data_IF_158713792465
#
_entry.id   IF_158713792465
#
_cell.length_a   1.000
_cell.length_b   1.000
_cell.length_c   1.000
_cell.angle_alpha   90.00
_cell.angle_beta   90.00
_cell.angle_gamma   90.00
#
_symmetry.space_group_name_H-M   'P 1'
#
loop_
_entity.id
_entity.type
_entity.pdbx_description
1 polymer ?
#
# COMPACT_ATOMS: atom_id res chain seq x y z
N UNK A 1 26.78 -40.45 -40.24
CA UNK A 1 26.71 -40.11 -38.95
C UNK A 1 26.93 -39.42 -38.13
N UNK A 2 28.06 -38.29 -39.10
CA UNK A 2 28.43 -37.07 -38.74
C UNK A 2 27.34 -35.96 -38.65
N UNK A 3 26.66 -36.03 -39.44
CA UNK A 3 25.52 -35.32 -39.75
C UNK A 3 24.24 -34.98 -38.67
N UNK A 4 24.23 -36.51 -38.48
CA UNK A 4 22.99 -36.34 -37.26
C UNK A 4 23.79 -36.43 -35.65
N UNK A 5 24.80 -36.29 -35.32
CA UNK A 5 25.82 -35.94 -34.15
C UNK A 5 25.90 -34.35 -34.16
N UNK A 6 26.09 -34.03 -35.49
CA UNK A 6 26.21 -32.16 -35.50
C UNK A 6 24.17 -31.50 -34.96
N UNK A 7 23.53 -32.08 -35.87
CA UNK A 7 21.90 -31.79 -35.45
C UNK A 7 21.72 -31.79 -34.20
N UNK A 8 22.36 -33.06 -33.32
CA UNK A 8 22.20 -33.74 -31.98
C UNK A 8 22.79 -32.43 -31.20
N UNK A 9 23.70 -32.09 -31.55
CA UNK A 9 24.48 -30.89 -30.42
C UNK A 9 24.15 -29.96 -30.78
N UNK A 10 23.45 -29.18 -32.13
CA UNK A 10 23.16 -27.69 -32.06
C UNK A 10 21.50 -28.06 -31.35
N UNK A 11 20.70 -28.75 -31.51
CA UNK A 11 19.82 -28.99 -30.90
C UNK A 11 19.60 -28.77 -29.55
N UNK A 12 21.05 -29.87 -28.76
CA UNK A 12 21.35 -29.17 -27.46
C UNK A 12 21.41 -28.03 -26.66
N UNK A 13 22.00 -27.42 -28.09
CA UNK A 13 23.22 -25.85 -27.33
C UNK A 13 21.71 -24.67 -27.70
N UNK A 14 20.75 -24.89 -28.87
CA UNK A 14 20.25 -23.92 -28.56
C UNK A 14 18.92 -23.74 -27.69
N UNK A 15 18.51 -25.32 -27.41
CA UNK A 15 17.84 -25.33 -26.10
C UNK A 15 18.17 -24.91 -24.85
N UNK A 16 19.71 -25.50 -24.92
CA UNK A 16 20.25 -24.80 -23.28
C UNK A 16 20.51 -23.22 -23.68
N UNK A 17 20.43 -22.34 -24.61
CA UNK A 17 20.59 -21.02 -24.75
C UNK A 17 19.31 -20.55 -24.52
N UNK A 18 17.87 -21.31 -25.06
CA UNK A 18 16.60 -20.70 -24.44
C UNK A 18 16.10 -20.76 -23.52
N UNK A 19 16.64 -21.83 -22.71
CA UNK A 19 16.55 -21.80 -21.36
C UNK A 19 17.30 -20.87 -20.59
N UNK A 20 18.41 -20.39 -20.84
CA UNK A 20 18.94 -18.77 -20.39
C UNK A 20 18.34 -18.02 -20.10
N UNK A 21 17.68 -17.72 -21.33
CA UNK A 21 16.64 -16.46 -21.77
C UNK A 21 16.01 -16.75 -20.37
N UNK A 22 15.16 -17.85 -20.59
CA UNK A 22 13.51 -17.83 -19.86
C UNK A 22 14.33 -17.71 -18.63
N UNK A 23 15.40 -18.32 -17.62
CA UNK A 23 16.06 -17.67 -16.92
C UNK A 23 16.32 -16.25 -16.48
N UNK A 24 17.00 -15.32 -17.37
CA UNK A 24 16.97 -13.93 -17.80
C UNK A 24 15.73 -12.93 -17.23
N UNK A 25 14.66 -13.61 -17.91
CA UNK A 25 13.28 -12.99 -18.23
C UNK A 25 12.87 -12.91 -16.20
N UNK A 26 12.81 -14.60 -16.09
CA UNK A 26 12.60 -14.52 -14.55
C UNK A 26 12.94 -13.71 -13.88
N UNK A 27 14.57 -13.52 -14.00
CA UNK A 27 15.64 -12.83 -12.58
C UNK A 27 14.43 -11.41 -12.98
N UNK A 28 14.69 -10.71 -14.42
CA UNK A 28 13.79 -9.67 -14.84
C UNK A 28 12.31 -9.19 -13.73
N UNK A 29 11.65 -10.46 -14.02
CA UNK A 29 10.85 -10.28 -13.23
C UNK A 29 10.73 -10.56 -11.74
N UNK A 30 11.37 -10.70 -11.22
CA UNK A 30 12.00 -10.67 -9.93
C UNK A 30 12.07 -9.59 -9.52
N UNK A 31 13.23 -8.63 -10.30
CA UNK A 31 13.84 -7.44 -9.75
C UNK A 31 12.61 -6.23 -10.04
N UNK A 32 11.74 -6.68 -11.38
CA UNK A 32 10.55 -5.57 -11.34
C UNK A 32 9.90 -5.86 -10.20
N UNK A 33 9.08 -7.55 -9.40
CA UNK A 33 8.41 -7.39 -8.38
C UNK A 33 8.78 -6.64 -6.79
N UNK A 34 10.08 -6.66 -6.88
CA UNK A 34 10.93 -6.43 -5.82
C UNK A 34 10.40 -4.69 -5.93
N UNK A 35 11.04 -3.82 -7.17
CA UNK A 35 10.77 -2.20 -7.29
C UNK A 35 9.38 -2.35 -7.05
N UNK A 36 8.58 -2.72 -6.93
CA UNK A 36 6.64 -2.25 -7.29
C UNK A 36 6.46 -2.53 -5.59
N UNK A 37 7.23 -3.63 -5.29
CA UNK A 37 7.36 -4.31 -3.76
C UNK A 37 7.86 -2.80 -2.62
N UNK A 38 8.31 -2.12 -3.09
CA UNK A 38 9.34 -0.87 -2.46
C UNK A 38 8.63 0.27 -2.95
N UNK A 39 7.96 0.52 -4.22
CA UNK A 39 7.28 1.77 -4.45
C UNK A 39 5.97 1.33 -4.09
N UNK A 40 5.22 0.31 -3.20
CA UNK A 40 3.80 0.33 -2.72
C UNK A 40 4.45 0.42 -1.25
N UNK A 41 4.89 0.08 -0.69
CA UNK A 41 5.38 0.14 0.79
C UNK A 41 5.70 1.68 1.23
N UNK A 42 6.74 2.23 0.00
CA UNK A 42 6.90 3.61 0.24
C UNK A 42 5.73 4.44 0.35
N UNK A 43 5.16 4.43 -0.93
CA UNK A 43 3.68 4.84 -1.06
C UNK A 43 2.92 5.13 0.09
N UNK A 44 2.77 3.55 0.88
CA UNK A 44 1.58 3.37 1.53
C UNK A 44 2.37 4.66 3.28
N UNK A 45 3.78 3.85 3.68
CA UNK A 45 4.26 4.60 4.54
C UNK A 45 4.33 6.51 4.57
N UNK A 46 4.87 6.58 3.13
CA UNK A 46 4.58 7.89 2.66
C UNK A 46 3.71 8.91 2.95
N UNK A 47 2.52 8.46 2.64
CA UNK A 47 1.35 8.53 2.85
C UNK A 47 0.80 8.94 4.64
N UNK A 48 1.38 7.73 5.46
CA UNK A 48 0.46 7.59 6.60
C UNK A 48 1.67 9.15 7.32
N UNK A 49 3.11 9.24 6.73
CA UNK A 49 3.68 10.21 7.20
C UNK A 49 3.01 11.68 6.66
N UNK A 50 2.67 11.69 5.67
CA UNK A 50 1.95 13.25 5.24
C UNK A 50 0.51 13.64 5.57
N UNK A 51 0.32 12.21 6.03
CA UNK A 51 -1.04 13.07 6.41
C UNK A 51 -1.17 12.88 8.41
N UNK A 52 0.14 12.16 8.87
CA UNK A 52 0.62 12.42 10.02
C UNK A 52 0.58 14.18 10.33
N UNK A 53 2.04 14.65 9.45
CA UNK A 53 2.58 15.69 9.33
C UNK A 53 1.84 16.90 9.13
N UNK A 54 0.32 16.54 8.01
CA UNK A 54 -0.94 17.67 7.62
C UNK A 54 -1.48 17.97 9.04
N UNK A 55 -2.00 16.78 9.74
CA UNK A 55 -2.90 16.92 10.72
C UNK A 55 -2.19 17.68 11.62
N UNK A 56 -1.06 18.04 12.24
CA UNK A 56 0.17 18.25 13.24
C UNK A 56 0.07 19.57 12.38
N UNK A 57 0.10 19.88 11.30
CA UNK A 57 0.26 21.32 10.61
C UNK A 57 -1.41 22.19 11.04
N UNK A 58 -2.27 21.46 10.62
CA UNK A 58 -3.66 21.97 10.84
C UNK A 58 -3.84 22.17 11.70
N UNK A 59 -3.72 21.33 13.04
CA UNK A 59 -3.82 21.88 14.58
C UNK A 59 -2.86 22.90 15.16
N UNK A 60 -1.64 22.99 14.58
CA UNK A 60 -1.12 24.37 14.57
C UNK A 60 -1.45 25.66 14.40
N UNK A 61 -1.85 25.20 13.05
CA UNK A 61 -3.09 26.58 12.49
C UNK A 61 -3.94 27.05 12.87
N UNK A 62 -4.84 26.11 13.21
CA UNK A 62 -5.92 25.94 14.58
C UNK A 62 -5.58 26.61 16.23
N UNK A 63 -4.58 26.25 16.66
CA UNK A 63 -3.89 26.64 17.43
C UNK A 63 -3.46 28.10 17.26
N UNK A 64 -2.89 28.42 16.13
CA UNK A 64 -2.28 30.06 16.15
C UNK A 64 -3.54 30.82 15.99
N UNK A 65 -4.55 30.65 15.02
CA UNK A 65 -5.76 31.44 14.89
C UNK A 65 -6.80 31.26 16.12
N UNK A 66 -7.14 30.40 16.85
CA UNK A 66 -7.53 30.62 18.98
C UNK A 66 -6.75 31.53 19.31
N UNK A 67 -4.93 31.30 19.20
CA UNK A 67 -4.50 32.39 19.79
C UNK A 67 -4.53 33.87 19.12
N UNK A 68 -4.91 34.28 18.12
CA UNK A 68 -5.38 35.94 17.58
C UNK A 68 -6.85 35.95 17.90
N UNK A 69 -7.46 35.24 18.03
CA UNK A 69 -8.85 35.41 18.37
C UNK A 69 -8.72 36.06 20.03
N UNK A 70 -7.86 34.68 20.89
CA UNK A 70 -7.86 34.68 22.19
C UNK A 70 -7.10 36.93 22.55
N UNK A 71 -6.05 36.83 21.49
CA UNK A 71 -5.23 38.13 22.11
C UNK A 71 -6.49 39.22 21.64
N UNK A 72 -6.78 39.14 20.39
CA UNK A 72 -7.98 40.00 20.10
C UNK A 72 -8.70 40.41 20.75
N UNK A 73 -9.27 39.25 21.62
CA UNK A 73 -10.15 39.62 22.76
C UNK A 73 -10.19 40.41 24.17
N UNK A 74 -8.60 39.97 24.72
CA UNK A 74 -8.04 40.69 25.44
C UNK A 74 -7.93 42.15 25.01
N UNK A 75 -7.44 42.37 24.20
CA UNK A 75 -7.03 43.75 23.55
C UNK A 75 -8.78 44.65 23.85
N UNK A 76 -9.50 43.79 22.99
CA UNK A 76 -11.04 44.57 23.13
C UNK A 76 -11.57 44.82 24.95
N UNK A 77 -11.21 43.82 25.09
CA UNK A 77 -12.06 44.25 26.79
C UNK A 77 -10.75 44.88 27.63
N UNK A 78 -9.90 44.79 27.55
CA UNK A 78 -8.79 46.12 28.13
C UNK A 78 -9.38 47.44 27.71
N UNK A 79 -9.64 47.67 25.95
CA UNK A 79 -9.90 48.74 25.96
C UNK A 79 -11.34 49.37 26.35
N UNK A 80 -12.34 48.46 26.82
CA UNK A 80 -13.96 48.48 27.28
C UNK A 80 -13.51 48.81 28.68
N UNK A 81 -12.22 48.35 29.21
CA UNK A 81 -12.21 48.50 30.87
C UNK A 81 -11.51 50.10 31.14
N UNK A 82 -10.77 50.23 30.33
CA UNK A 82 -10.25 51.86 29.86
C UNK A 82 -11.06 52.57 29.62
N UNK A 83 -12.38 52.53 28.86
CA UNK A 83 -13.23 53.53 28.13
C UNK A 83 -14.48 53.25 30.04
N UNK A 84 -14.53 52.62 30.50
CA UNK A 84 -15.35 52.49 31.60
C UNK A 84 -14.86 53.06 32.91
N UNK A 85 -13.53 53.37 32.92
CA UNK A 85 -12.32 53.99 33.84
C UNK A 85 -12.64 55.31 33.36
N UNK A 86 -12.18 55.38 32.47
CA UNK A 86 -12.56 57.02 31.92
C UNK A 86 -13.94 58.03 32.12
N UNK A 87 -15.19 56.40 31.96
CA UNK A 87 -16.57 57.41 32.23
C UNK A 87 -16.73 57.69 33.83
N UNK A 88 -16.10 56.99 34.52
CA UNK A 88 -15.73 56.31 36.29
C UNK A 88 -14.87 57.47 36.28
N UNK A 89 -14.27 57.71 35.83
CA UNK A 89 -13.40 59.28 36.27
C UNK A 89 -14.13 60.79 36.28
N UNK A 90 -14.44 60.50 35.33
CA UNK A 90 -16.00 61.60 34.98
C UNK A 90 -17.43 61.30 36.41
N UNK A 91 -17.55 60.54 36.81
CA UNK A 91 -18.33 60.13 37.73
C UNK A 91 -18.27 59.81 38.79
N UNK A 92 -16.97 59.48 39.45
CA UNK A 92 -16.63 59.41 40.70
C UNK A 92 -15.49 60.15 41.43
N UNK A 93 -16.08 61.26 40.89
CA UNK A 93 -15.88 63.06 41.97
C UNK A 93 -17.19 62.21 42.82
N UNK A 94 -17.97 61.17 42.44
CA UNK A 94 -19.31 61.27 42.99
C UNK A 94 -18.89 59.38 43.36
N UNK A 95 -18.14 58.68 44.57
CA UNK A 95 -18.75 57.53 45.07
C UNK A 95 -18.05 56.21 44.61
N UNK A 96 -16.89 55.88 45.24
CA UNK A 96 -16.25 54.52 45.46
C UNK A 96 -17.04 53.52 45.63
N UNK A 97 -16.46 52.37 45.28
CA UNK A 97 -15.97 51.04 45.93
C UNK A 97 -17.54 49.87 45.24
N UNK A 98 -17.00 48.93 44.56
CA UNK A 98 -16.87 47.34 44.81
C UNK A 98 -16.55 46.57 43.53
N UNK A 99 -15.04 46.27 43.67
CA UNK A 99 -14.66 44.35 42.94
C UNK A 99 -14.99 43.95 42.14
N UNK A 100 -14.10 43.56 41.07
CA UNK A 100 -13.73 42.46 40.48
C UNK A 100 -13.72 41.11 41.02
N UNK A 101 -14.20 40.62 39.97
CA UNK A 101 -13.71 38.91 39.84
C UNK A 101 -13.70 38.51 38.90
N UNK A 102 -12.66 38.41 38.63
CA UNK A 102 -12.32 37.52 36.74
C UNK A 102 -12.83 36.07 36.36
N UNK A 103 -13.95 35.98 35.81
CA UNK A 103 -13.82 34.57 35.26
C UNK A 103 -13.87 35.03 33.65
N UNK A 104 -13.56 34.10 32.72
CA UNK A 104 -12.67 34.73 31.36
C UNK A 104 -14.38 33.77 30.63
N UNK A 105 -13.98 35.21 30.36
CA UNK A 105 -15.88 35.32 28.89
C UNK A 105 -15.77 34.03 28.27
N UNK A 106 -16.98 33.93 27.88
CA UNK A 106 -16.91 32.14 27.56
C UNK A 106 -17.20 33.00 25.57
N UNK A 107 -16.48 32.00 25.16
CA UNK A 107 -16.37 32.33 23.87
C UNK A 107 -17.97 32.43 22.79
N UNK A 108 -17.65 33.96 21.95
CA UNK A 108 -18.86 34.20 21.85
C UNK A 108 -19.65 33.70 20.64
N UNK A 109 -21.09 33.27 20.16
CA UNK A 109 -21.60 32.28 19.61
C UNK A 109 -20.75 32.71 17.79
N UNK A 110 -20.73 33.94 17.59
CA UNK A 110 -20.01 34.61 16.45
C UNK A 110 -18.71 33.51 15.87
N UNK A 111 -18.21 33.49 16.99
CA UNK A 111 -16.57 33.31 17.21
C UNK A 111 -16.52 31.59 16.86
N UNK A 112 -17.73 31.01 17.52
CA UNK A 112 -17.37 29.74 17.25
C UNK A 112 -18.15 28.72 15.84
N UNK A 113 -18.91 30.15 15.20
CA UNK A 113 -19.18 29.64 13.96
C UNK A 113 -18.07 30.04 13.14
N UNK A 114 -17.41 30.93 13.36
CA UNK A 114 -15.79 31.35 12.89
C UNK A 114 -14.79 30.34 12.87
N UNK A 115 -14.97 29.59 13.98
CA UNK A 115 -14.00 28.47 13.94
C UNK A 115 -14.48 27.22 13.67
N UNK A 116 -15.59 27.25 13.27
CA UNK A 116 -16.30 26.04 12.76
C UNK A 116 -16.17 26.08 10.74
N UNK A 117 -16.14 27.37 10.66
CA UNK A 117 -16.21 27.74 9.21
C UNK A 117 -14.81 27.39 8.47
N UNK A 118 -14.11 28.03 9.46
CA UNK A 118 -12.40 27.53 9.49
C UNK A 118 -11.61 25.98 9.47
N UNK A 119 -12.41 25.60 10.42
CA UNK A 119 -12.61 23.97 10.82
C UNK A 119 -13.23 23.47 9.33
N UNK A 120 -13.81 23.88 8.71
CA UNK A 120 -14.66 23.07 7.56
C UNK A 120 -13.88 23.44 6.00
N UNK A 121 -13.46 24.57 6.24
CA UNK A 121 -12.13 25.24 4.72
C UNK A 121 -10.93 24.40 5.04
N UNK A 122 -10.26 23.99 6.19
CA UNK A 122 -9.17 23.24 6.58
C UNK A 122 -9.68 21.74 6.23
N UNK A 123 -10.62 21.19 5.44
CA UNK A 123 -10.98 20.22 5.52
C UNK A 123 -10.36 19.75 4.49
N UNK A 124 -9.01 19.26 4.22
CA UNK A 124 -8.18 19.37 3.15
C UNK A 124 -9.00 17.28 2.50
N UNK A 125 -8.49 17.46 0.90
CA UNK A 125 -9.13 16.32 0.06
C UNK A 125 -8.89 15.09 1.15
N UNK A 126 -9.85 14.30 1.27
CA UNK A 126 -9.69 13.01 1.95
C UNK A 126 -8.51 12.24 1.58
N UNK A 127 -7.78 11.69 1.86
CA UNK A 127 -7.23 10.84 0.82
C UNK A 127 -7.78 9.54 -0.09
N UNK A 128 -7.65 9.52 -1.27
CA UNK A 128 -8.65 9.04 -1.94
C UNK A 128 -8.16 7.46 -2.14
N UNK A 129 -7.25 6.74 -1.11
CA UNK A 129 -7.22 5.48 -1.19
C UNK A 129 -7.91 5.14 0.29
N UNK A 130 -9.20 4.45 0.49
CA UNK A 130 -9.68 3.79 1.52
C UNK A 130 -8.20 2.83 2.56
N UNK A 131 -8.57 2.85 3.43
CA UNK A 131 -7.71 2.07 4.98
C UNK A 131 -8.26 0.69 4.29
N UNK A 132 -9.39 0.36 3.88
CA UNK A 132 -9.51 -1.28 3.24
C UNK A 132 -8.38 -1.47 1.73
N UNK A 133 -8.47 -0.49 0.88
CA UNK A 133 -7.71 -1.04 -0.55
C UNK A 133 -6.48 -0.35 0.02
N UNK A 134 -6.13 -0.03 1.08
CA UNK A 134 -4.05 -0.15 1.30
C UNK A 134 -4.04 -1.51 2.18
N UNK A 135 -4.79 -2.23 2.71
CA UNK A 135 -5.07 -3.48 3.29
C UNK A 135 -4.56 -4.29 2.20
N UNK A 136 -5.52 -4.72 1.46
CA UNK A 136 -5.64 -5.45 0.28
C UNK A 136 -4.71 -5.30 -0.34
N UNK A 137 -3.57 -4.18 -0.64
CA UNK A 137 -2.73 -3.96 -1.24
C UNK A 137 -2.04 -4.42 -0.99
N UNK A 138 -1.34 -3.95 0.25
CA UNK A 138 -0.87 -4.34 1.03
C UNK A 138 -0.09 -6.03 1.60
N UNK A 139 -1.56 -6.55 1.47
CA UNK A 139 -1.19 -8.05 1.57
C UNK A 139 -1.24 -8.80 0.27
N UNK A 140 -2.05 -8.23 -0.86
CA UNK A 140 -1.24 -8.88 -2.50
C UNK A 140 0.30 -8.75 -2.45
N UNK A 141 0.96 -7.23 -2.07
CA UNK A 141 2.36 -7.33 -2.56
C UNK A 141 3.32 -8.16 -1.29
N UNK A 142 2.29 -8.88 -0.28
CA UNK A 142 3.20 -9.69 1.04
C UNK A 142 3.04 -10.89 0.02
N UNK A 143 2.13 -11.48 -0.18
CA UNK A 143 1.59 -12.52 -1.25
C UNK A 143 2.68 -12.75 -2.08
N UNK A 144 2.30 -11.90 -3.17
CA UNK A 144 3.56 -11.59 -3.77
C UNK A 144 5.19 -11.74 -3.77
N UNK A 145 5.33 -11.55 -3.00
CA UNK A 145 6.99 -11.58 -2.27
C UNK A 145 7.01 -13.19 -1.78
N UNK A 146 5.90 -13.62 -1.36
CA UNK A 146 5.76 -14.91 -1.18
C UNK A 146 5.71 -15.85 -2.01
N UNK A 147 4.98 -15.71 -2.68
CA UNK A 147 5.34 -16.30 -4.06
C UNK A 147 6.88 -16.39 -4.76
N UNK A 148 7.62 -15.78 -4.46
CA UNK A 148 8.94 -15.26 -4.76
C UNK A 148 10.30 -17.41 -5.15
N UNK A 149 9.26 -17.73 -4.17
CA UNK A 149 9.90 -19.22 -3.61
C UNK A 149 9.56 -19.72 -4.97
N UNK A 150 8.69 -19.70 -5.80
CA UNK A 150 8.11 -20.24 -7.08
C UNK A 150 9.08 -20.01 -8.03
N UNK A 151 9.31 -18.84 -8.31
CA UNK A 151 9.59 -17.77 -9.22
C UNK A 151 11.32 -18.28 -9.04
N UNK A 152 12.09 -18.27 -8.16
CA UNK A 152 13.32 -18.53 -8.20
C UNK A 152 13.36 -19.70 -8.31
N UNK A 153 12.52 -21.16 -8.26
CA UNK A 153 13.13 -22.08 -8.35
C UNK A 153 12.73 -22.58 -9.83
N UNK A 154 11.94 -21.61 -10.38
CA UNK A 154 11.86 -21.81 -12.00
C UNK A 154 12.77 -21.01 -12.28
N UNK A 155 13.28 -19.97 -12.19
CA UNK A 155 14.69 -19.36 -12.48
C UNK A 155 15.68 -20.54 -12.75
N UNK A 156 15.91 -20.88 -11.44
CA UNK A 156 16.87 -22.63 -11.60
C UNK A 156 16.56 -23.48 -11.84
N UNK A 157 15.69 -23.94 -11.97
CA UNK A 157 14.86 -24.84 -13.45
C UNK A 157 15.35 -24.57 -14.95
N UNK A 158 15.01 -23.31 -15.14
CA UNK A 158 15.43 -22.50 -16.27
C UNK A 158 16.72 -22.68 -16.62
N UNK A 159 17.70 -22.39 -16.00
CA UNK A 159 19.13 -22.12 -16.02
C UNK A 159 19.99 -23.35 -15.59
N UNK A 160 19.61 -24.25 -14.65
CA UNK A 160 20.54 -25.56 -14.51
C UNK A 160 19.61 -26.62 -15.36
N UNK A 161 18.55 -26.76 -15.26
CA UNK A 161 17.96 -27.92 -15.65
C UNK A 161 17.46 -28.85 -14.70
N UNK A 162 17.73 -28.86 -13.49
CA UNK A 162 17.47 -29.37 -12.23
C UNK A 162 16.38 -28.50 -11.43
N UNK A 163 15.34 -29.42 -11.06
CA UNK A 163 14.62 -28.75 -10.54
C UNK A 163 14.98 -28.49 -8.74
N UNK A 164 15.15 -27.87 -8.22
CA UNK A 164 15.19 -27.56 -6.45
C UNK A 164 14.29 -28.05 -5.94
N UNK A 165 13.25 -28.89 -6.40
CA UNK A 165 12.79 -29.81 -4.95
C UNK A 165 13.06 -30.65 -4.93
N UNK A 166 14.30 -31.47 -6.23
CA UNK A 166 15.14 -32.62 -6.29
C UNK A 166 16.24 -32.60 -5.25
N UNK A 167 16.73 -30.99 -4.48
CA UNK A 167 17.70 -31.42 -3.93
C UNK A 167 17.15 -30.35 -2.49
N UNK A 168 15.76 -30.99 -1.96
CA UNK A 168 15.32 -30.82 -0.44
C UNK A 168 14.61 -32.11 -0.52
N UNK A 169 14.28 -31.98 1.10
CA UNK A 169 13.42 -33.61 1.49
C UNK A 169 11.66 -33.07 0.53
N UNK A 170 11.31 -34.13 0.69
CA UNK A 170 10.18 -34.26 0.19
C UNK A 170 8.69 -33.84 0.95
N UNK A 171 9.26 -33.52 1.89
CA UNK A 171 8.36 -32.17 2.91
C UNK A 171 8.82 -31.10 2.87
N UNK A 172 9.65 -30.28 2.37
CA UNK A 172 9.96 -28.73 1.97
C UNK A 172 9.86 -29.06 0.68
N UNK A 173 10.00 -30.06 -0.44
CA UNK A 173 9.02 -29.74 -1.69
C UNK A 173 7.42 -29.63 -1.15
N UNK A 174 6.91 -30.17 -0.74
CA UNK A 174 5.47 -29.88 -0.62
C UNK A 174 4.92 -28.44 0.35
N UNK A 175 6.08 -27.98 0.68
CA UNK A 175 5.77 -26.79 1.48
C UNK A 175 6.07 -25.42 0.58
N UNK A 176 6.88 -25.72 -0.23
CA UNK A 176 7.34 -25.04 -1.20
C UNK A 176 6.44 -25.04 -2.36
N UNK A 177 5.37 -26.08 -2.76
CA UNK A 177 4.25 -26.61 -3.74
C UNK A 177 3.17 -25.73 -3.27
N UNK A 178 2.97 -25.95 -1.73
CA UNK A 178 2.02 -25.43 -1.28
C UNK A 178 2.17 -23.94 -1.23
N UNK A 179 3.15 -22.80 -0.80
CA UNK A 179 3.11 -22.04 -0.57
C UNK A 179 2.88 -21.14 -2.17
N UNK A 180 3.45 -21.68 -3.60
CA UNK A 180 3.56 -21.30 -4.56
C UNK A 180 2.01 -21.05 -5.29
N UNK A 181 1.28 -22.44 -5.04
CA UNK A 181 -0.31 -22.14 -4.98
C UNK A 181 -1.30 -21.44 -4.30
N UNK A 182 -1.17 -21.57 -3.12
CA UNK A 182 -1.18 -20.61 -2.05
C UNK A 182 -1.39 -18.98 -3.21
N UNK A 183 -0.06 -18.89 -2.74
CA UNK A 183 0.68 -17.38 -3.18
C UNK A 183 -0.32 -16.77 -4.28
N UNK A 184 -0.21 -17.88 -5.35
CA UNK A 184 -0.88 -17.28 -6.95
C UNK A 184 -2.50 -17.08 -6.47
N UNK A 185 -3.23 -18.31 -6.12
CA UNK A 185 -4.48 -17.71 -5.84
C UNK A 185 -5.18 -17.01 -4.82
N UNK A 186 -3.96 -16.81 -3.88
CA UNK A 186 -4.39 -15.54 -2.77
C UNK A 186 -4.14 -14.24 -3.52
N UNK A 187 -3.37 -14.00 -4.17
CA UNK A 187 -2.81 -13.05 -5.24
C UNK A 187 -3.88 -12.61 -6.18
N UNK A 188 -4.68 -13.47 -6.71
CA UNK A 188 -5.61 -13.47 -7.62
C UNK A 188 -6.95 -13.14 -6.99
N UNK A 189 -7.35 -13.37 -5.91
CA UNK A 189 -8.32 -13.51 -5.40
C UNK A 189 -8.57 -11.45 -4.55
N UNK A 190 -7.31 -11.84 -4.57
CA UNK A 190 -7.00 -9.79 -3.55
C UNK A 190 -7.29 -9.14 -4.63
N UNK A 191 -6.60 -8.77 -6.18
CA UNK A 191 -6.84 -8.39 -7.42
C UNK A 191 -9.15 -8.02 -7.71
N UNK A 192 -9.45 -9.40 -7.59
CA UNK A 192 -10.45 -9.46 -7.60
C UNK A 192 -11.34 -8.74 -6.63
N UNK A 193 -11.45 -9.36 -5.10
CA UNK A 193 -11.92 -8.31 -4.11
C UNK A 193 -11.39 -6.36 -4.58
N UNK A 194 -10.09 -6.35 -4.65
CA UNK A 194 -10.33 -4.83 -5.03
C UNK A 194 -11.35 -4.36 -6.36
N UNK A 195 -11.14 -5.00 -7.26
CA UNK A 195 -12.34 -4.67 -8.37
C UNK A 195 -13.98 -4.86 -7.54
N UNK A 196 -14.29 -5.35 -6.81
CA UNK A 196 -15.75 -5.79 -6.38
C UNK A 196 -15.71 -4.09 -5.42
N UNK A 197 -14.79 -4.24 -4.46
CA UNK A 197 -14.64 -2.87 -3.58
C UNK A 197 -14.62 -2.07 -4.27
N UNK A 198 -13.62 -1.47 -5.53
CA UNK A 198 -13.95 -0.49 -6.61
C UNK A 198 -15.59 -0.58 -7.46
N UNK A 199 -15.87 -1.62 -7.75
CA UNK A 199 -17.66 -1.46 -8.50
C UNK A 199 -18.73 -1.38 -7.45
N UNK A 200 -18.31 -1.95 -5.76
CA UNK A 200 -19.24 -1.59 -4.96
C UNK A 200 -19.31 -0.29 -4.70
N UNK A 201 -17.78 0.31 -4.52
CA UNK A 201 -18.05 1.88 -4.07
C UNK A 201 -18.78 2.97 -5.37
N UNK A 202 -18.50 2.58 -6.49
CA UNK A 202 -19.01 2.79 -7.87
C UNK A 202 -20.34 3.38 -7.86
N UNK A 203 -20.62 1.99 -7.28
CA UNK A 203 -22.46 1.41 -7.50
C UNK A 203 -23.12 2.45 -6.61
N UNK A 204 -22.84 2.21 -5.23
CA UNK A 204 -23.48 3.12 -3.66
C UNK A 204 -22.47 4.10 -3.42
N UNK A 205 -22.37 5.02 -4.11
CA UNK A 205 -21.60 6.01 -3.63
C UNK A 205 -22.10 6.46 -1.76
N UNK A 206 -23.27 6.62 -1.54
CA UNK A 206 -24.17 7.09 -0.37
C UNK A 206 -24.40 5.68 0.78
N UNK A 207 -24.14 4.86 0.35
CA UNK A 207 -23.91 3.82 1.98
C UNK A 207 -22.90 4.04 2.73
N UNK A 208 -23.10 3.30 4.07
CA UNK A 208 -22.18 3.62 5.00
C UNK A 208 -21.09 3.36 4.85
N UNK A 209 -20.65 2.45 4.27
CA UNK A 209 -19.38 1.61 3.77
C UNK A 209 -18.98 2.86 2.84
N UNK A 210 -19.67 3.17 2.07
CA UNK A 210 -18.73 4.37 0.69
C UNK A 210 -18.85 5.43 1.27
N UNK A 211 -19.44 5.75 2.30
CA UNK A 211 -19.18 7.12 2.83
C UNK A 211 -18.13 7.12 3.82
N UNK A 212 -17.95 6.14 5.01
CA UNK A 212 -17.07 5.71 5.86
C UNK A 212 -15.59 5.31 5.74
N UNK A 213 -14.63 5.97 4.79
CA UNK A 213 -13.30 5.39 4.31
C UNK A 213 -12.45 4.89 5.42
N UNK A 214 -12.91 4.93 6.87
CA UNK A 214 -12.17 4.03 7.89
C UNK A 214 -12.87 2.95 8.09
N UNK A 215 -13.30 2.47 7.07
CA UNK A 215 -14.63 0.99 7.58
C UNK A 215 -13.28 -0.29 7.08
N UNK A 216 -13.30 -0.72 8.16
CA UNK A 216 -12.34 -1.89 7.42
C UNK A 216 -12.77 -3.26 7.20
N UNK A 217 -13.76 -3.34 8.32
CA UNK A 217 -14.36 -4.75 8.18
C UNK A 217 -14.56 -5.75 7.20
N UNK A 218 -15.42 -5.21 6.50
CA UNK A 218 -16.30 -5.92 5.15
C UNK A 218 -14.78 -6.55 4.12
N UNK A 219 -14.05 -5.45 4.29
CA UNK A 219 -12.70 -6.10 3.45
C UNK A 219 -11.97 -7.23 4.06
N UNK A 220 -11.81 -6.80 5.33
CA UNK A 220 -10.89 -7.68 6.23
C UNK A 220 -11.79 -9.33 5.82
N UNK A 221 -13.12 -9.51 6.05
CA UNK A 221 -14.08 -10.56 5.79
C UNK A 221 -13.63 -10.99 4.88
N UNK A 222 -13.89 -10.73 3.53
CA UNK A 222 -13.33 -11.02 2.18
C UNK A 222 -12.10 -11.86 2.14
N UNK A 223 -11.01 -10.82 3.10
CA UNK A 223 -9.49 -11.54 3.02
C UNK A 223 -9.92 -12.46 3.56
N UNK A 224 -10.12 -12.50 4.64
CA UNK A 224 -10.24 -13.79 5.73
C UNK A 224 -10.54 -15.24 5.05
N UNK A 225 -11.29 -14.84 4.37
CA UNK A 225 -12.38 -16.30 3.32
C UNK A 225 -11.77 -16.48 2.27
N UNK A 226 -11.10 -15.67 2.24
CA UNK A 226 -10.59 -16.37 0.80
C UNK A 226 -9.37 -16.43 1.23
N UNK A 227 -8.31 -16.99 2.09
CA UNK A 227 -7.56 -17.37 2.54
C UNK A 227 -8.01 -18.34 3.02
N UNK A 228 -8.83 -18.89 4.02
CA UNK A 228 -9.78 -20.19 4.12
C UNK A 228 -9.97 -21.11 3.34
N UNK A 229 -10.65 -20.22 1.65
CA UNK A 229 -11.26 -21.11 0.76
C UNK A 229 -9.43 -21.09 0.32
N UNK A 230 -8.58 -20.59 0.21
CA UNK A 230 -7.55 -20.99 -0.65
C UNK A 230 -6.87 -22.15 -0.10
N UNK A 231 -6.51 -21.89 1.19
CA UNK A 231 -5.71 -22.81 2.33
C UNK A 231 -7.00 -24.10 2.28
N UNK A 232 -8.06 -24.27 2.39
CA UNK A 232 -8.17 -25.79 2.19
C UNK A 232 -8.33 -25.96 0.89
N UNK A 233 -8.72 -25.59 -0.28
CA UNK A 233 -8.50 -25.58 -1.70
C UNK A 233 -6.89 -26.37 -1.58
N UNK A 234 -5.56 -26.23 -1.15
CA UNK A 234 -4.81 -26.59 -1.25
C UNK A 234 -4.54 -27.64 -0.55
N UNK A 235 -5.33 -28.23 0.72
CA UNK A 235 -4.62 -29.06 2.11
C UNK A 235 -4.35 -29.97 1.38
N UNK A 236 -5.11 -30.57 -0.06
CA UNK A 236 -4.66 -31.94 -0.18
C UNK A 236 -3.67 -32.26 -0.50
N UNK A 237 -2.24 -31.28 -0.81
CA UNK A 237 -1.01 -31.26 -1.09
C UNK A 237 -0.59 -31.68 -0.30
N UNK A 238 -1.12 -32.15 1.02
CA UNK A 238 -0.52 -32.80 2.41
C UNK A 238 -0.95 -33.94 2.62
N UNK A 239 -2.02 -34.61 2.25
CA UNK A 239 -2.51 -35.90 2.45
C UNK A 239 -2.17 -36.95 1.90
N UNK A 240 -1.76 -36.48 0.28
CA UNK A 240 -1.33 -37.18 -0.41
C UNK A 240 0.31 -38.36 -0.25
N UNK A 241 0.25 -39.93 0.40
CA UNK A 241 0.66 -40.61 0.87
C UNK A 241 2.29 -40.94 -0.62
N UNK A 242 1.73 -40.40 -1.53
CA UNK A 242 2.66 -40.56 -2.48
C UNK A 242 3.61 -39.60 -2.62
N UNK A 243 5.13 -39.78 -2.86
CA UNK A 243 6.12 -39.24 -3.16
C UNK A 243 6.08 -38.25 -4.43
N UNK A 244 5.50 -37.12 -4.06
CA UNK A 244 5.13 -36.33 -5.10
C UNK A 244 6.56 -35.54 -5.30
N UNK A 245 7.72 -35.44 -5.13
CA UNK A 245 8.65 -34.84 -5.69
C UNK A 245 9.85 -36.10 -5.64
N UNK A 246 9.64 -37.07 -5.42
CA UNK A 246 11.01 -38.45 -6.04
C UNK A 246 10.36 -38.72 -7.52
N UNK A 247 10.25 -38.73 -8.14
CA UNK A 247 9.63 -39.09 -9.20
C UNK A 247 10.89 -38.37 -9.77
N UNK A 248 12.11 -39.22 -10.60
CA UNK A 248 13.23 -39.15 -11.42
C UNK A 248 12.39 -38.10 -12.30
N UNK A 249 12.04 -36.74 -12.51
CA UNK A 249 11.84 -36.02 -13.97
C UNK A 249 12.84 -36.04 -14.41
N UNK A 250 13.17 -36.90 -15.76
CA UNK A 250 13.83 -37.45 -16.31
C UNK A 250 14.87 -36.81 -16.69
N UNK A 251 15.89 -36.86 -16.27
CA UNK A 251 17.00 -35.91 -16.35
C UNK A 251 17.18 -35.05 -17.62
N UNK A 252 17.22 -36.27 -18.95
CA UNK A 252 16.97 -35.78 -20.38
C UNK A 252 15.53 -34.98 -20.62
N UNK A 253 15.16 -33.67 -19.53
CA UNK A 253 13.68 -32.81 -19.66
C UNK A 253 13.93 -32.00 -20.86
N UNK A 254 14.44 -32.45 -22.11
CA UNK A 254 14.60 -31.71 -23.18
C UNK A 254 13.10 -30.96 -23.73
N UNK A 255 12.31 -31.79 -23.17
CA UNK A 255 11.22 -31.26 -23.63
C UNK A 255 10.65 -30.18 -24.16
N UNK A 256 10.17 -29.32 -25.30
CA UNK A 256 9.53 -28.03 -25.43
C UNK A 256 8.76 -27.57 -24.74
N UNK A 257 7.57 -28.41 -24.45
CA UNK A 257 6.97 -28.55 -23.16
C UNK A 257 7.14 -27.94 -21.96
N UNK A 258 7.90 -28.16 -21.34
CA UNK A 258 8.34 -27.77 -19.63
C UNK A 258 9.41 -26.27 -20.00
N UNK A 259 9.82 -25.98 -21.07
CA UNK A 259 10.14 -24.92 -21.34
C UNK A 259 9.15 -23.91 -21.63
N UNK A 260 8.04 -24.59 -22.64
CA UNK A 260 6.83 -23.63 -22.42
C UNK A 260 6.10 -23.19 -21.71
N UNK A 261 5.50 -24.24 -20.50
CA UNK A 261 4.99 -23.88 -19.49
C UNK A 261 5.88 -23.21 -18.59
N UNK A 262 7.51 -23.17 -18.45
CA UNK A 262 8.13 -22.30 -17.61
C UNK A 262 8.13 -20.50 -18.10
N UNK A 263 8.16 -20.94 -19.45
CA UNK A 263 7.73 -19.45 -19.76
C UNK A 263 6.63 -18.76 -19.79
N UNK A 264 5.63 -19.40 -19.66
CA UNK A 264 4.12 -19.21 -19.38
C UNK A 264 3.89 -18.54 -18.32
N UNK A 265 4.67 -19.68 -16.53
CA UNK A 265 4.31 -19.11 -15.68
C UNK A 265 5.63 -17.98 -15.36
N UNK A 266 6.39 -17.91 -16.00
CA UNK A 266 6.82 -16.49 -15.44
C UNK A 266 6.50 -15.27 -16.49
N UNK A 267 6.16 -15.49 -17.66
CA UNK A 267 5.14 -14.23 -18.13
C UNK A 267 4.02 -13.60 -17.47
N UNK A 268 2.88 -14.82 -16.85
CA UNK A 268 1.92 -14.48 -16.08
C UNK A 268 2.62 -13.71 -15.19
N UNK A 269 3.81 -14.45 -13.89
CA UNK A 269 4.27 -13.24 -13.48
C UNK A 269 4.98 -11.67 -13.59
N UNK A 270 5.36 -11.45 -14.98
CA UNK A 270 5.61 -10.62 -15.29
C UNK A 270 4.68 -9.55 -15.63
N UNK A 271 3.91 -10.44 -16.12
CA UNK A 271 2.38 -9.20 -16.76
C UNK A 271 1.78 -9.10 -15.46
N UNK A 272 1.22 -9.60 -14.18
CA UNK A 272 1.21 -9.23 -13.33
C UNK A 272 1.76 -8.32 -12.35
N UNK A 273 2.95 -7.73 -12.84
CA UNK A 273 4.42 -6.99 -12.08
C UNK A 273 4.09 -5.58 -12.88
N UNK A 274 3.82 -6.03 -14.64
CA UNK A 274 3.34 -5.23 -15.25
C UNK A 274 2.04 -4.05 -15.28
N UNK A 275 1.17 -4.87 -14.78
CA UNK A 275 -0.54 -4.80 -14.10
C UNK A 275 -0.32 -3.95 -12.79
N UNK A 276 0.41 -4.32 -12.27
CA UNK A 276 0.60 -3.77 -11.08
C UNK A 276 1.50 -2.03 -11.13
N UNK A 277 2.25 -1.92 -11.61
CA UNK A 277 3.06 -0.53 -12.73
C UNK A 277 2.05 0.21 -13.17
N UNK A 278 1.15 -0.20 -13.70
CA UNK A 278 0.13 0.62 -14.76
C UNK A 278 -1.11 0.89 -13.76
N UNK A 279 -1.64 0.08 -12.78
CA UNK A 279 -2.49 0.48 -11.56
C UNK A 279 -1.87 1.99 -10.80
N UNK A 280 -0.58 1.66 -10.20
CA UNK A 280 0.06 2.35 -9.36
C UNK A 280 0.02 4.03 -10.31
N UNK A 281 0.77 3.90 -11.82
CA UNK A 281 1.10 4.86 -12.98
C UNK A 281 -0.34 5.73 -12.89
N UNK A 282 -1.07 4.80 -13.70
CA UNK A 282 -2.87 5.06 -13.66
C UNK A 282 -3.00 5.74 -12.76
N UNK A 283 -3.30 5.75 -11.59
CA UNK A 283 -4.05 6.84 -10.48
C UNK A 283 -3.08 8.14 -10.30
N UNK A 284 -4.33 8.64 -10.81
CA UNK A 284 -3.51 10.06 -10.48
C UNK A 284 -3.55 11.03 -9.66
N UNK A 285 -4.53 10.39 -8.22
CA UNK A 285 -3.82 10.95 -6.69
C UNK A 285 -2.85 9.76 -6.40
N UNK A 286 -2.42 8.70 -6.78
CA UNK A 286 -1.09 8.19 -6.77
C UNK A 286 0.13 8.98 -7.05
N UNK A 287 0.06 9.28 -8.31
CA UNK A 287 0.81 10.63 -9.07
C UNK A 287 1.06 11.60 -8.45
N UNK A 288 0.33 12.58 -7.68
CA UNK A 288 0.37 13.44 -6.92
C UNK A 288 0.91 13.59 -5.57
N UNK A 289 0.04 12.51 -5.07
CA UNK A 289 0.93 12.09 -3.61
C UNK A 289 2.49 11.27 -3.63
N UNK A 290 2.91 11.13 -4.79
CA UNK A 290 4.32 10.55 -5.34
C UNK A 290 4.94 11.80 -4.94
N UNK A 291 4.28 12.68 -6.29
CA UNK A 291 5.24 14.00 -6.30
C UNK A 291 5.44 14.98 -4.85
N UNK A 292 4.01 15.11 -3.70
CA UNK A 292 4.60 15.92 -3.53
C UNK A 292 5.66 15.20 -2.02
N UNK A 293 6.02 14.23 -1.89
CA UNK A 293 6.36 13.54 -1.09
C UNK A 293 7.74 13.46 -1.70
N UNK A 294 8.17 13.08 -2.74
CA UNK A 294 9.52 13.50 -3.46
C UNK A 294 9.93 15.43 -3.08
N UNK A 295 8.44 16.11 -3.54
CA UNK A 295 8.78 17.21 -3.55
C UNK A 295 9.36 17.42 -1.77
N UNK A 296 9.13 16.76 -0.84
CA UNK A 296 9.33 17.18 0.38
C UNK A 296 10.67 16.35 1.08
N UNK A 297 10.91 15.60 -0.01
CA UNK A 297 12.01 14.58 0.59
C UNK A 297 13.33 15.70 -0.28
N UNK A 298 12.60 16.15 -1.15
CA UNK A 298 13.80 17.25 -1.63
C UNK A 298 14.08 18.76 -0.91
N UNK A 299 12.71 19.16 -0.11
CA UNK A 299 12.86 20.21 0.48
C UNK A 299 13.81 20.04 1.32
N UNK A 300 13.60 18.96 1.90
CA UNK A 300 14.90 18.65 3.64
C UNK A 300 16.03 18.10 3.42
N UNK A 301 16.10 17.65 1.96
CA UNK A 301 17.55 17.39 1.59
C UNK A 301 18.59 18.96 1.27
N UNK A 302 17.77 19.58 1.09
CA UNK A 302 17.99 21.35 0.58
C UNK A 302 18.18 22.47 1.71
N UNK A 303 17.28 21.57 2.82
CA UNK A 303 17.14 22.65 3.86
C UNK A 303 18.36 21.92 5.04
N UNK A 304 18.68 20.94 5.03
CA UNK A 304 20.46 20.59 5.64
C UNK A 304 21.65 20.89 5.40
N UNK A 305 21.37 21.34 3.64
CA UNK A 305 22.31 21.49 3.26
C UNK A 305 22.43 23.34 3.18
N UNK A 306 21.81 24.05 3.49
CA UNK A 306 21.56 25.75 3.97
C UNK A 306 22.04 25.65 5.43
#
# INVERSE_FOLDING_TARGET
MNSFISNRIIHHHNYQFIRIIIGCIGILTIISHIISAFLWISYIIGWRINRKLKYIQQKQEINHHISIISNRNNINLRQKQQEQQAQQQEQEGQQQEQQEQGQQPPLSQQQRRSLKLYKHNLTWPICTLRISTQIIIFSMVIINIIGFIDLIRLIYLSITGNDLRLLTNDWLCRIQIFISFISCDISEWHFVILCIERCYIILYPRKYYSINNTLIKPALIMIIIIYIISILANIFLFISNESICFIKFPKNNNNWNDNLFNLISILYWLIQSITSYILMLGAISIRNDIQIIIWYIWYNILKRNK
#
